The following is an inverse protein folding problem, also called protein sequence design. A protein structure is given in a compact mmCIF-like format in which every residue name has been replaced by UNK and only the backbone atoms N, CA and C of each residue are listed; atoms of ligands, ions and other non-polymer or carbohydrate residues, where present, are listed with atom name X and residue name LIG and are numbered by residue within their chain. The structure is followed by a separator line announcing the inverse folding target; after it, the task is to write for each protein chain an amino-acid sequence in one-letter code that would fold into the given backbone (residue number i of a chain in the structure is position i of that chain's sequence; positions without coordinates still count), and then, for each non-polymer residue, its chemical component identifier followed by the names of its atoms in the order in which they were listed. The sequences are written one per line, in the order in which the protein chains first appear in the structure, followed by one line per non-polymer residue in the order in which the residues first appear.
data_IF_333506548229
#
_entry.id   IF_333506548229
#
_cell.length_a   1.000
_cell.length_b   1.000
_cell.length_c   1.000
_cell.angle_alpha   90.00
_cell.angle_beta   90.00
_cell.angle_gamma   90.00
#
_symmetry.space_group_name_H-M   'P 1'
#
loop_
_entity.id
_entity.type
_entity.pdbx_description
1 polymer ?
#
# COMPACT_ATOMS: atom_id res chain seq x y z
N UNK A 1 -31.37 10.47 -1.26
CA UNK A 1 -31.75 10.95 -2.32
C UNK A 1 -30.87 10.53 -3.14
N UNK A 2 -31.06 10.72 -4.51
CA UNK A 2 -30.52 10.57 -5.87
C UNK A 2 -29.35 10.77 -6.25
N UNK A 3 -28.98 11.63 -5.64
CA UNK A 3 -27.90 12.80 -5.93
C UNK A 3 -26.37 12.17 -4.84
N UNK A 4 -26.92 11.16 -3.61
CA UNK A 4 -26.10 10.74 -2.56
C UNK A 4 -25.43 9.20 -3.28
N UNK A 5 -26.30 8.66 -4.67
CA UNK A 5 -25.67 7.52 -4.93
C UNK A 5 -24.92 7.64 -5.74
N UNK A 6 -23.38 7.58 -5.68
CA UNK A 6 -22.06 7.08 -6.13
C UNK A 6 -22.44 5.83 -7.62
N UNK A 7 -22.84 6.63 -8.31
CA UNK A 7 -23.14 5.71 -9.56
C UNK A 7 -22.24 4.74 -10.14
N UNK A 8 -20.79 5.01 -10.07
CA UNK A 8 -19.75 4.45 -9.93
C UNK A 8 -19.79 2.93 -9.17
N UNK A 9 -20.29 3.39 -7.46
CA UNK A 9 -20.20 2.21 -6.98
C UNK A 9 -21.65 1.14 -7.32
N UNK A 10 -22.71 1.63 -8.03
CA UNK A 10 -23.13 1.16 -8.48
C UNK A 10 -23.10 0.29 -9.68
N UNK A 11 -22.38 0.95 -10.66
CA UNK A 11 -21.83 0.09 -12.16
C UNK A 11 -20.96 -0.94 -11.39
N UNK A 12 -19.81 -0.62 -10.36
CA UNK A 12 -18.73 -1.73 -10.43
C UNK A 12 -19.44 -3.12 -9.43
N UNK A 13 -20.68 -2.86 -8.54
CA UNK A 13 -21.16 -3.79 -7.50
C UNK A 13 -21.43 -4.58 -9.19
N UNK A 14 -22.40 -4.68 -10.09
CA UNK A 14 -23.04 -5.05 -11.11
C UNK A 14 -22.21 -5.94 -11.94
N UNK A 15 -20.97 -4.96 -12.12
CA UNK A 15 -20.09 -5.91 -12.65
C UNK A 15 -19.58 -6.82 -11.85
N UNK A 16 -19.10 -7.02 -10.53
CA UNK A 16 -18.90 -7.95 -10.14
C UNK A 16 -19.53 -9.09 -9.73
N UNK A 17 -21.01 -8.81 -9.91
CA UNK A 17 -22.11 -9.77 -10.03
C UNK A 17 -21.80 -11.26 -11.32
N UNK A 18 -21.09 -10.47 -12.63
CA UNK A 18 -20.64 -11.41 -13.16
C UNK A 18 -19.57 -11.71 -13.48
N UNK A 19 -19.27 -12.12 -12.04
CA UNK A 19 -17.26 -12.47 -11.91
C UNK A 19 -18.61 -14.25 -11.71
N UNK A 20 -17.52 -14.95 -12.80
CA UNK A 20 -17.95 -16.52 -12.23
C UNK A 20 -17.37 -17.24 -11.24
N UNK A 21 -18.12 -18.44 -10.61
CA UNK A 21 -17.49 -19.00 -9.34
C UNK A 21 -15.98 -19.84 -9.65
N UNK A 22 -15.86 -20.28 -10.58
CA UNK A 22 -14.68 -20.99 -11.10
C UNK A 22 -13.46 -19.71 -11.36
N UNK A 23 -13.78 -18.47 -11.94
CA UNK A 23 -12.84 -17.12 -11.85
C UNK A 23 -12.08 -17.07 -10.60
N UNK A 24 -13.08 -16.85 -9.75
CA UNK A 24 -12.93 -16.78 -8.01
C UNK A 24 -11.94 -17.21 -7.45
N UNK A 25 -12.50 -18.86 -7.80
CA UNK A 25 -11.46 -19.84 -7.57
C UNK A 25 -10.07 -19.79 -8.20
N UNK A 26 -10.07 -19.67 -9.13
CA UNK A 26 -8.99 -19.72 -9.86
C UNK A 26 -7.85 -18.50 -9.38
N UNK A 27 -8.67 -17.37 -9.25
CA UNK A 27 -8.16 -15.66 -8.15
C UNK A 27 -7.43 -16.00 -6.88
N UNK A 28 -8.43 -17.08 -6.15
CA UNK A 28 -7.48 -17.58 -5.19
C UNK A 28 -6.33 -18.43 -5.06
N UNK A 29 -6.45 -19.29 -6.47
CA UNK A 29 -5.14 -20.56 -6.32
C UNK A 29 -4.30 -19.03 -6.83
N UNK A 30 -4.09 -18.15 -7.60
CA UNK A 30 -3.11 -17.41 -7.82
C UNK A 30 -2.50 -16.44 -6.42
N UNK A 31 -3.59 -16.53 -5.90
CA UNK A 31 -3.05 -15.34 -4.53
C UNK A 31 -2.72 -16.70 -3.50
N UNK A 32 -2.79 -17.48 -3.55
CA UNK A 32 -2.11 -18.80 -3.08
C UNK A 32 -0.57 -18.79 -3.31
N UNK A 33 -0.50 -18.77 -4.80
CA UNK A 33 1.24 -18.85 -5.63
C UNK A 33 1.76 -17.39 -5.25
N UNK A 34 1.48 -16.50 -4.81
CA UNK A 34 1.41 -15.03 -4.39
C UNK A 34 2.04 -14.93 -3.28
N UNK A 35 0.94 -15.65 -2.34
CA UNK A 35 1.38 -15.80 -1.09
C UNK A 35 2.72 -16.42 -0.56
N UNK A 36 2.67 -18.01 -0.96
CA UNK A 36 4.22 -18.45 -0.91
C UNK A 36 5.17 -17.69 -1.23
N UNK A 37 5.49 -17.25 -2.36
CA UNK A 37 6.44 -15.97 -3.33
C UNK A 37 6.91 -14.89 -2.23
N UNK A 38 6.10 -14.54 -1.94
CA UNK A 38 6.11 -13.52 -0.93
C UNK A 38 6.74 -13.89 0.90
N UNK A 39 6.39 -14.71 0.93
CA UNK A 39 6.97 -15.59 2.26
C UNK A 39 7.90 -16.34 2.34
N UNK A 40 8.46 -16.82 0.84
CA UNK A 40 9.48 -17.02 0.68
C UNK A 40 10.92 -15.57 0.55
N UNK A 41 10.41 -14.80 -0.18
CA UNK A 41 11.20 -13.24 -0.51
C UNK A 41 11.61 -13.11 0.90
N UNK A 42 10.51 -12.87 1.64
CA UNK A 42 10.70 -12.42 3.91
C UNK A 42 11.12 -13.32 4.39
N UNK A 43 11.26 -14.23 3.93
CA UNK A 43 12.50 -15.64 4.26
C UNK A 43 13.49 -14.85 4.61
N UNK A 44 14.34 -14.37 3.46
CA UNK A 44 15.86 -13.76 3.74
C UNK A 44 15.58 -12.30 4.03
N UNK A 45 14.71 -11.44 4.70
CA UNK A 45 14.83 -10.21 4.43
C UNK A 45 13.87 -10.28 6.16
N UNK A 46 13.90 -9.44 6.69
CA UNK A 46 13.05 -8.59 8.20
C UNK A 46 11.68 -8.15 7.17
N UNK A 47 12.62 -6.73 6.66
CA UNK A 47 11.81 -5.43 6.32
C UNK A 47 12.40 -5.77 4.94
N UNK A 48 11.47 -5.03 3.83
CA UNK A 48 11.90 -3.93 2.64
C UNK A 48 11.15 -3.09 2.44
N UNK A 49 11.70 -1.83 2.26
CA UNK A 49 11.50 -0.62 1.86
C UNK A 49 11.63 -0.15 0.25
N UNK A 50 10.25 0.59 0.41
CA UNK A 50 9.72 1.31 -1.38
C UNK A 50 9.36 2.27 -1.11
N UNK A 51 10.14 3.75 -2.09
CA UNK A 51 9.14 4.60 -2.06
C UNK A 51 7.42 4.66 -2.28
N UNK A 52 6.54 5.35 -1.65
CA UNK A 52 5.11 5.23 -1.93
C UNK A 52 4.88 6.29 -2.75
N UNK A 53 3.64 5.91 -3.33
CA UNK A 53 2.87 6.72 -4.37
C UNK A 53 1.72 8.01 -3.89
N UNK A 54 1.85 8.81 -5.25
CA UNK A 54 1.14 10.01 -5.17
C UNK A 54 0.16 10.16 -6.17
N UNK A 55 -1.50 9.88 -6.27
CA UNK A 55 -2.19 9.60 -7.07
C UNK A 55 -1.69 10.47 -7.93
N UNK A 56 -1.86 12.10 -7.62
CA UNK A 56 -1.33 13.23 -8.85
C UNK A 56 -0.39 14.02 -9.47
N UNK A 57 0.90 13.12 -8.84
CA UNK A 57 2.20 13.36 -9.50
C UNK A 57 2.75 13.15 -10.59
N UNK A 58 2.72 11.95 -10.90
CA UNK A 58 3.03 10.86 -12.03
C UNK A 58 3.38 9.32 -11.45
N UNK A 59 2.07 8.70 -11.29
CA UNK A 59 1.87 7.13 -10.73
C UNK A 59 3.12 6.56 -10.34
N UNK A 60 3.92 5.80 -9.45
CA UNK A 60 4.81 5.32 -9.58
C UNK A 60 4.23 3.78 -9.55
N UNK A 61 4.65 2.86 -10.57
CA UNK A 61 4.09 1.90 -10.71
C UNK A 61 4.34 1.14 -10.06
N UNK A 62 5.42 1.09 -9.11
CA UNK A 62 6.28 0.08 -8.20
C UNK A 62 5.51 0.07 -7.14
N UNK A 63 5.19 1.46 -6.54
CA UNK A 63 4.98 1.65 -5.33
C UNK A 63 3.25 1.21 -4.97
N UNK A 64 2.22 1.88 -5.86
CA UNK A 64 1.43 0.78 -6.46
C UNK A 64 1.01 -0.75 -6.44
N UNK A 65 1.92 -1.33 -6.72
CA UNK A 65 2.37 -2.88 -6.62
C UNK A 65 2.20 -3.39 -5.34
N UNK A 66 3.19 -2.62 -4.67
CA UNK A 66 3.51 -3.27 -3.39
C UNK A 66 2.15 -3.31 -2.18
N UNK A 67 1.34 -1.94 -2.11
CA UNK A 67 0.14 -1.70 -1.76
C UNK A 67 -0.91 -2.93 -1.54
N UNK A 68 -1.06 -3.13 -3.62
CA UNK A 68 -2.17 -4.52 -4.01
C UNK A 68 -1.48 -5.84 -3.37
N UNK A 69 -0.09 -6.20 -3.63
CA UNK A 69 0.51 -7.05 -2.72
C UNK A 69 0.53 -7.22 -1.44
N UNK A 70 0.72 -6.47 -0.46
CA UNK A 70 0.29 -6.73 0.92
C UNK A 70 -1.04 -6.59 0.95
N UNK A 71 -2.46 -6.22 0.20
CA UNK A 71 -3.64 -6.10 0.71
C UNK A 71 -3.81 -7.61 -0.04
N UNK A 72 -3.09 -7.96 -0.91
CA UNK A 72 -3.61 -9.58 -1.32
C UNK A 72 -3.13 -10.69 -0.32
N UNK A 73 -1.88 -10.31 0.19
CA UNK A 73 -1.21 -11.24 0.86
C UNK A 73 -0.98 -11.41 2.11
N UNK A 74 -1.88 -10.07 2.73
CA UNK A 74 -1.84 -9.89 4.23
C UNK A 74 -0.56 -10.21 4.93
N UNK A 75 0.65 -9.36 4.11
CA UNK A 75 1.58 -9.25 5.32
C UNK A 75 1.43 -6.86 5.82
N UNK A 76 2.40 -6.81 6.36
CA UNK A 76 2.09 -5.72 7.20
C UNK A 76 2.91 -4.94 6.33
N UNK A 77 2.14 -3.46 6.33
CA UNK A 77 3.06 -2.53 6.12
C UNK A 77 2.83 -1.47 6.83
N UNK A 78 3.35 -0.55 7.05
CA UNK A 78 3.75 1.09 7.20
C UNK A 78 3.93 1.96 6.48
N UNK A 79 3.32 3.17 6.35
CA UNK A 79 4.06 4.49 5.59
C UNK A 79 4.11 5.62 6.34
N UNK A 80 5.19 5.87 5.92
CA UNK A 80 5.50 7.30 7.05
C UNK A 80 6.71 8.47 5.45
N UNK A 81 6.27 9.54 6.31
CA UNK A 81 6.81 11.09 5.26
C UNK A 81 8.36 10.68 5.25
N UNK A 82 8.66 10.89 3.96
CA UNK A 82 9.59 10.89 3.63
C UNK A 82 10.54 12.38 3.16
N UNK A 83 9.93 12.87 2.48
CA UNK A 83 10.52 14.22 2.36
C UNK A 83 9.04 15.08 1.73
N UNK A 84 9.71 15.83 0.37
CA UNK A 84 9.26 16.67 -0.65
C UNK A 84 9.48 17.01 -2.11
N UNK A 85 8.42 16.32 -3.14
CA UNK A 85 8.85 16.26 -4.23
C UNK A 85 9.44 17.98 -4.30
N UNK A 86 9.91 18.64 -6.10
CA UNK A 86 10.11 19.51 -6.70
C UNK A 86 8.90 20.61 -6.42
N UNK A 87 8.05 19.67 -6.29
CA UNK A 87 6.66 21.05 -6.84
C UNK A 87 6.16 21.13 -5.20
N UNK A 88 6.71 20.79 -4.05
CA UNK A 88 6.53 20.82 -2.88
C UNK A 88 5.55 19.92 -2.11
N UNK A 89 5.35 18.52 -2.69
CA UNK A 89 4.23 17.60 -2.24
C UNK A 89 4.79 17.09 -1.00
N UNK A 90 4.12 16.71 -0.28
CA UNK A 90 4.88 15.51 0.77
C UNK A 90 5.11 14.51 -0.15
N UNK A 91 6.12 13.53 0.38
CA UNK A 91 6.22 12.16 0.01
C UNK A 91 6.83 11.49 0.97
N UNK A 92 6.08 9.56 0.71
CA UNK A 92 6.33 8.57 1.45
C UNK A 92 7.17 6.92 1.50
N UNK A 93 7.35 7.06 2.32
CA UNK A 93 8.21 5.37 2.30
C UNK A 93 7.68 4.37 2.50
N UNK A 94 7.46 3.43 2.24
CA UNK A 94 6.49 2.28 2.99
C UNK A 94 7.63 1.33 3.08
N UNK A 95 7.63 0.62 4.93
CA UNK A 95 7.88 -0.24 4.95
C UNK A 95 7.46 -1.59 5.11
N UNK A 96 7.26 -2.93 4.55
CA UNK A 96 6.62 -3.88 4.67
C UNK A 96 7.27 -4.75 5.27
N UNK A 97 6.91 -6.07 5.81
CA UNK A 97 7.23 -6.90 6.66
C UNK A 97 6.92 -8.47 6.59
N UNK A 98 7.19 -9.16 7.67
CA UNK A 98 6.91 -10.39 7.11
C UNK A 98 5.29 -10.43 8.08
N UNK A 99 4.41 -11.66 8.06
CA UNK A 99 3.14 -12.20 8.57
C UNK A 99 3.50 -12.04 9.86
N UNK A 100 2.73 -11.12 10.67
CA UNK A 100 2.95 -11.47 12.31
C UNK A 100 4.36 -10.79 12.95
N UNK A 101 5.13 -10.14 11.64
CA UNK A 101 6.41 -9.63 11.73
C UNK A 101 6.26 -8.07 12.28
N UNK A 102 5.26 -7.26 12.97
CA UNK A 102 5.38 -5.77 13.00
C UNK A 102 6.35 -5.22 13.82
N UNK A 103 6.84 -5.95 14.49
CA UNK A 103 7.85 -5.23 15.89
C UNK A 103 8.89 -4.87 14.90
N UNK A 104 9.62 -5.82 14.30
CA UNK A 104 10.95 -5.33 13.66
C UNK A 104 10.42 -3.99 12.22
N UNK A 105 9.19 -4.38 11.98
CA UNK A 105 8.96 -3.31 10.93
C UNK A 105 8.94 -1.89 11.71
N UNK A 106 8.03 -1.62 12.35
CA UNK A 106 7.76 -1.14 12.79
C UNK A 106 8.90 -0.08 14.24
N UNK A 107 10.07 -0.84 14.40
CA UNK A 107 10.89 -0.30 15.18
C UNK A 107 11.87 0.59 14.23
N UNK A 108 12.47 -0.11 12.58
CA UNK A 108 12.57 0.40 11.89
C UNK A 108 11.95 1.57 11.43
N UNK A 109 10.99 1.45 10.99
CA UNK A 109 9.93 2.80 10.81
C UNK A 109 10.01 3.85 11.52
N UNK A 110 9.97 3.58 13.08
CA UNK A 110 9.95 3.85 14.16
C UNK A 110 11.69 5.11 14.14
N UNK A 111 12.47 4.13 13.78
CA UNK A 111 13.65 4.89 13.71
C UNK A 111 14.29 6.24 12.77
N UNK A 112 13.31 5.49 11.55
CA UNK A 112 13.83 6.02 10.63
C UNK A 112 12.99 7.35 10.90
N UNK A 113 11.80 7.64 11.49
CA UNK A 113 11.03 8.83 11.58
C UNK A 113 12.00 9.83 12.28
N UNK A 114 12.36 8.88 13.83
CA UNK A 114 13.01 9.76 14.84
C UNK A 114 14.53 10.19 14.49
N UNK A 115 15.24 9.67 13.08
CA UNK A 115 16.06 10.08 12.59
C UNK A 115 15.90 11.69 11.48
N UNK A 116 14.39 11.85 10.91
CA UNK A 116 14.42 12.67 10.08
C UNK A 116 13.23 13.54 10.84
N UNK A 117 12.81 14.96 10.40
CA UNK A 117 11.86 15.78 11.06
C UNK A 117 10.47 16.16 9.95
N UNK A 118 10.30 15.23 8.71
CA UNK A 118 9.38 14.81 7.88
C UNK A 118 8.37 15.04 8.90
N UNK A 119 7.75 14.56 9.48
CA UNK A 119 6.39 14.16 9.83
C UNK A 119 5.92 14.89 10.79
N UNK A 120 7.34 16.35 11.31
CA UNK A 120 6.81 17.80 11.65
C UNK A 120 6.52 18.67 11.17
N UNK A 121 6.67 18.46 9.33
CA UNK A 121 5.88 19.65 8.48
C UNK A 121 4.84 19.80 8.18
N UNK A 122 4.32 20.73 8.49
CA UNK A 122 2.50 21.13 8.05
C UNK A 122 2.48 21.65 6.89
N UNK A 123 1.30 21.18 6.13
CA UNK A 123 0.82 22.17 5.14
C UNK A 123 0.78 23.79 5.71
N UNK A 124 1.13 24.69 4.70
CA UNK A 124 0.15 25.88 5.47
C UNK A 124 -1.01 25.91 4.69
N UNK A 125 -2.12 25.81 6.45
CA UNK A 125 -3.53 25.97 5.91
C UNK A 125 -3.75 26.99 4.84
N UNK A 126 -5.13 26.87 3.95
CA UNK A 126 -5.42 27.83 3.62
C UNK A 126 -6.36 28.67 4.12
N UNK A 127 -5.98 30.16 4.17
CA UNK A 127 -6.26 31.23 5.27
C UNK A 127 -8.49 30.96 4.79
#
# INVERSE_FOLDING_TARGET
PADVLRQDRVVNLNAARLIPASDYLEANRIRGELMREMARILSEVDVYVVPFDYVDYTPNPVASVHTAIANMTGHPSVIVPHGFNEKGNPTSLTFAGNVFGETAMLALAKAYQDASDWHRRHPKLFP
#
